data_IF_611334925979
#
_entry.id   IF_611334925979
#
_cell.length_a   1.000
_cell.length_b   1.000
_cell.length_c   1.000
_cell.angle_alpha   90.00
_cell.angle_beta   90.00
_cell.angle_gamma   90.00
#
_symmetry.space_group_name_H-M   'P 1'
#
loop_
_entity.id
_entity.type
_entity.pdbx_description
1 polymer ?
#
# COMPACT_ATOMS: atom_id res chain seq x y z
N UNK A 1 -2.91 24.42 -14.22
CA UNK A 1 -3.43 24.15 -13.44
C UNK A 1 -3.25 22.85 -13.78
N UNK A 2 -2.06 22.00 -13.19
CA UNK A 2 -1.89 21.02 -13.45
C UNK A 2 -2.14 19.97 -12.06
N UNK A 3 -3.09 18.97 -12.53
CA UNK A 3 -3.39 17.89 -11.61
C UNK A 3 -2.49 17.11 -10.97
N UNK A 4 -1.75 17.88 -9.82
CA UNK A 4 -0.47 16.76 -9.33
C UNK A 4 -1.24 16.34 -8.45
N UNK A 5 -2.46 15.58 -8.05
CA UNK A 5 -3.04 14.84 -6.59
C UNK A 5 -3.96 13.67 -6.51
N UNK A 6 -4.00 13.44 -8.41
CA UNK A 6 -5.12 12.27 -8.05
C UNK A 6 -4.84 11.11 -8.03
N UNK A 7 -3.58 10.04 -7.68
CA UNK A 7 -3.07 9.37 -6.67
C UNK A 7 -3.16 9.06 -5.64
N UNK A 8 -3.39 9.88 -4.64
CA UNK A 8 -3.32 10.17 -3.03
C UNK A 8 -4.69 9.88 -2.63
N UNK A 9 -5.69 10.02 -3.21
CA UNK A 9 -7.15 9.88 -2.98
C UNK A 9 -8.18 8.86 -3.67
N UNK A 10 -7.99 7.80 -2.98
CA UNK A 10 -9.26 7.03 -3.45
C UNK A 10 -10.57 7.72 -3.83
N UNK A 11 -11.42 7.45 -4.36
CA UNK A 11 -12.67 8.28 -4.78
C UNK A 11 -13.62 7.96 -3.42
N UNK A 12 -13.69 9.07 -2.65
CA UNK A 12 -15.38 9.44 -2.09
C UNK A 12 -14.70 10.91 -1.40
N UNK A 13 -15.62 12.14 -1.90
CA UNK A 13 -15.55 13.03 -1.85
C UNK A 13 -16.64 13.28 -0.65
N UNK A 14 -15.92 13.27 0.66
CA UNK A 14 -16.86 14.01 1.25
C UNK A 14 -15.85 14.98 2.55
N UNK A 15 -16.94 16.23 2.65
CA UNK A 15 -15.72 17.03 3.75
C UNK A 15 -15.31 16.60 5.08
N UNK A 16 -15.92 15.84 5.50
CA UNK A 16 -15.37 15.38 6.65
C UNK A 16 -14.38 14.25 6.59
N UNK A 17 -13.35 14.40 8.11
CA UNK A 17 -12.12 13.73 8.41
C UNK A 17 -12.52 12.22 7.91
N UNK A 18 -11.96 11.39 7.07
CA UNK A 18 -11.91 10.23 6.90
C UNK A 18 -10.74 9.68 7.70
N UNK A 19 -11.65 8.69 8.92
CA UNK A 19 -11.07 7.81 9.86
C UNK A 19 -10.32 7.02 8.32
N UNK A 20 -9.01 6.25 9.25
CA UNK A 20 -8.36 5.17 8.42
C UNK A 20 -7.67 4.33 9.20
N UNK A 21 -7.94 2.58 9.54
CA UNK A 21 -7.33 1.60 10.08
C UNK A 21 -5.88 1.70 9.12
N UNK A 22 -5.00 1.16 10.15
CA UNK A 22 -3.93 0.18 9.34
C UNK A 22 -3.64 -0.65 10.40
N UNK A 23 -3.72 -1.85 9.22
CA UNK A 23 -3.47 -3.41 9.45
C UNK A 23 -1.92 -3.89 8.96
N UNK A 24 -1.60 -4.71 9.56
CA UNK A 24 -0.05 -5.44 9.05
C UNK A 24 -0.44 -6.83 8.71
N UNK A 25 -0.18 -7.09 7.32
CA UNK A 25 -0.51 -8.06 6.63
C UNK A 25 0.32 -9.62 7.58
N UNK A 26 -0.21 -11.15 7.41
CA UNK A 26 0.57 -11.75 8.11
C UNK A 26 1.60 -11.77 7.45
N UNK A 27 3.14 -11.53 6.85
CA UNK A 27 4.05 -11.86 6.02
C UNK A 27 4.81 -12.80 6.41
N UNK A 28 4.56 -13.57 7.40
CA UNK A 28 5.59 -14.52 7.83
C UNK A 28 4.44 -15.47 7.45
N UNK A 29 3.43 -15.47 7.27
CA UNK A 29 2.76 -16.68 7.27
C UNK A 29 2.69 -17.07 5.15
N UNK A 30 2.60 -16.06 4.72
CA UNK A 30 3.11 -15.73 3.33
C UNK A 30 4.31 -16.23 2.81
N UNK A 31 5.39 -15.99 3.38
CA UNK A 31 6.71 -16.43 3.49
C UNK A 31 6.88 -18.36 3.87
N UNK A 32 5.84 -18.75 4.65
CA UNK A 32 5.62 -20.05 4.71
C UNK A 32 4.63 -20.29 3.72
N UNK A 33 3.98 -19.83 2.79
CA UNK A 33 3.59 -20.56 1.69
C UNK A 33 2.02 -20.24 1.88
N UNK A 34 1.68 -19.79 2.95
CA UNK A 34 -0.16 -19.51 3.13
C UNK A 34 -0.75 -18.33 2.89
N UNK A 35 -0.70 -18.15 1.74
CA UNK A 35 -1.22 -17.10 1.15
C UNK A 35 -2.67 -16.71 1.43
N UNK A 36 -3.56 -17.87 1.45
CA UNK A 36 -5.34 -17.57 1.88
C UNK A 36 -5.53 -16.84 3.38
N UNK A 37 -4.46 -16.98 4.23
CA UNK A 37 -4.23 -16.18 5.61
C UNK A 37 -4.76 -15.25 5.56
N UNK A 38 -3.75 -14.35 4.62
CA UNK A 38 -3.67 -12.83 4.15
C UNK A 38 -4.41 -12.43 3.58
N UNK A 39 -5.05 -13.39 2.51
CA UNK A 39 -6.24 -12.63 2.19
C UNK A 39 -7.84 -12.67 2.68
N UNK A 40 -7.92 -13.69 3.89
CA UNK A 40 -9.33 -13.85 4.52
C UNK A 40 -8.70 -12.55 5.78
N UNK A 41 -7.74 -12.31 6.06
CA UNK A 41 -7.51 -11.41 7.40
C UNK A 41 -7.84 -9.77 6.39
N UNK A 42 -7.35 -9.67 5.54
CA UNK A 42 -7.53 -8.64 4.85
C UNK A 42 -8.93 -7.68 4.64
N UNK A 43 -9.33 -8.86 4.19
CA UNK A 43 -11.30 -8.70 3.51
C UNK A 43 -11.73 -9.14 5.00
N UNK A 44 -12.04 -9.65 5.89
CA UNK A 44 -12.31 -9.41 6.98
C UNK A 44 -12.30 -8.49 7.84
N UNK A 45 -11.05 -7.25 7.50
CA UNK A 45 -10.83 -5.95 8.06
C UNK A 45 -11.65 -5.13 7.11
N UNK A 46 -11.70 -5.54 6.23
CA UNK A 46 -12.36 -4.56 5.17
C UNK A 46 -13.42 -4.78 5.06
N UNK A 47 -13.67 -5.37 5.49
CA UNK A 47 -15.77 -5.31 5.34
C UNK A 47 -16.20 -4.83 6.89
N UNK A 48 -15.25 -4.62 7.87
CA UNK A 48 -15.27 -4.16 9.34
C UNK A 48 -14.97 -2.89 8.84
N UNK A 49 -14.38 -2.10 8.21
CA UNK A 49 -14.14 -0.66 7.71
C UNK A 49 -14.86 -0.64 6.91
N UNK A 50 -15.36 -0.57 5.94
CA UNK A 50 -16.49 -0.48 4.97
C UNK A 50 -17.53 -0.26 5.80
N UNK A 51 -17.90 -1.08 6.73
CA UNK A 51 -19.19 -0.80 7.13
C UNK A 51 -19.23 0.80 8.27
N UNK A 52 -18.04 0.46 8.44
CA UNK A 52 -18.10 2.41 8.93
C UNK A 52 -17.90 3.22 8.72
N UNK A 53 -17.19 3.15 7.12
CA UNK A 53 -16.93 4.55 6.15
C UNK A 53 -15.00 4.27 6.71
N UNK A 54 -14.58 3.87 7.26
CA UNK A 54 -13.37 3.97 7.45
C UNK A 54 -12.57 3.34 6.31
N UNK A 55 -11.18 3.99 5.86
CA UNK A 55 -10.26 3.43 4.48
C UNK A 55 -9.31 2.25 5.52
N UNK A 56 -8.81 1.38 5.17
CA UNK A 56 -8.35 0.44 5.30
C UNK A 56 -6.58 0.55 4.65
N UNK A 57 -5.54 0.58 5.27
CA UNK A 57 -4.51 0.54 4.56
C UNK A 57 -3.48 -1.08 5.36
N UNK A 58 -2.89 -1.68 4.48
CA UNK A 58 -2.43 -3.05 4.69
C UNK A 58 -0.66 -2.36 4.58
N UNK A 59 0.03 -2.88 6.07
CA UNK A 59 1.28 -2.73 5.60
C UNK A 59 1.89 -4.53 5.52
N UNK A 60 2.97 -4.65 4.51
CA UNK A 60 3.08 -5.57 4.16
C UNK A 60 4.45 -6.23 4.24
N UNK A 61 5.46 -5.11 4.73
CA UNK A 61 6.00 -5.40 5.94
C UNK A 61 7.33 -5.34 4.98
N UNK A 62 7.27 -4.67 3.74
CA UNK A 62 8.52 -4.84 2.48
C UNK A 62 10.09 -5.36 3.34
N UNK A 63 10.50 -4.81 4.20
CA UNK A 63 12.17 -5.22 4.52
C UNK A 63 12.08 -6.27 5.24
N UNK A 64 11.02 -7.02 5.55
CA UNK A 64 11.25 -8.76 6.03
C UNK A 64 10.57 -9.68 4.76
N UNK A 65 10.04 -9.07 4.05
CA UNK A 65 9.49 -9.94 2.61
C UNK A 65 10.94 -9.91 2.17
N UNK A 66 11.77 -9.10 1.96
CA UNK A 66 12.78 -9.45 1.07
C UNK A 66 12.92 -8.99 -0.31
N UNK A 67 12.46 -10.49 -1.09
CA UNK A 67 12.24 -10.68 -1.92
C UNK A 67 11.07 -10.26 -3.31
N UNK A 68 11.55 -9.75 -4.23
CA UNK A 68 10.57 -9.18 -5.25
C UNK A 68 9.21 -9.76 -5.24
N UNK A 69 9.57 -11.12 -5.37
CA UNK A 69 7.92 -11.51 -5.93
C UNK A 69 7.19 -11.63 -4.81
N UNK A 70 7.51 -12.25 -3.62
CA UNK A 70 6.81 -11.93 -2.32
C UNK A 70 6.16 -10.93 -1.98
N UNK A 71 6.79 -9.25 -2.65
CA UNK A 71 6.72 -8.02 -2.15
C UNK A 71 5.23 -8.03 -3.19
N UNK A 72 5.63 -8.28 -4.54
CA UNK A 72 4.21 -8.46 -5.38
C UNK A 72 3.36 -9.19 -5.37
N UNK A 73 3.49 -10.61 -4.31
CA UNK A 73 2.17 -11.68 -3.85
C UNK A 73 1.53 -10.72 -3.02
N UNK A 74 2.36 -10.50 -1.90
CA UNK A 74 1.68 -9.65 -0.72
C UNK A 74 0.83 -8.58 -1.32
N UNK A 75 1.47 -7.54 -2.07
CA UNK A 75 1.03 -6.61 -2.75
C UNK A 75 -1.02 -7.08 -3.48
N UNK A 76 -0.58 -8.19 -4.30
CA UNK A 76 -1.50 -8.60 -4.70
C UNK A 76 -2.68 -8.87 -4.59
N UNK A 77 -2.23 -9.66 -3.33
CA UNK A 77 -3.26 -10.33 -1.77
C UNK A 77 -4.09 -9.21 -1.56
N UNK A 78 -3.66 -8.18 -0.94
CA UNK A 78 -3.89 -6.99 -0.32
C UNK A 78 -4.96 -6.52 -1.53
N UNK A 79 -4.90 -6.26 -2.19
CA UNK A 79 -5.66 -5.24 -3.19
C UNK A 79 -6.46 -6.89 -3.44
N UNK A 80 -6.55 -7.88 -3.71
CA UNK A 80 -7.57 -8.79 -3.92
C UNK A 80 -8.48 -8.68 -3.20
N UNK A 81 -8.28 -8.54 -1.82
CA UNK A 81 -9.21 -8.60 -0.50
C UNK A 81 -9.04 -7.27 -0.36
N UNK A 82 -9.15 -5.82 -1.30
CA UNK A 82 -9.97 -4.87 -0.86
C UNK A 82 -9.11 -3.92 -0.10
N UNK A 83 -8.04 -3.72 0.37
CA UNK A 83 -7.33 -2.77 0.73
C UNK A 83 -7.26 -1.67 -0.07
N UNK A 84 -7.57 -0.29 0.92
CA UNK A 84 -7.37 1.17 0.23
C UNK A 84 -6.29 1.40 -0.33
N UNK A 85 -5.50 1.15 0.36
CA UNK A 85 -4.02 1.81 0.50
C UNK A 85 -3.04 0.35 0.86
N UNK A 86 -2.46 0.01 0.03
CA UNK A 86 -1.17 -0.87 0.57
C UNK A 86 0.64 0.47 0.71
N UNK A 87 1.30 -0.44 1.94
CA UNK A 87 1.92 0.37 3.00
C UNK A 87 3.16 -0.47 2.77
N UNK A 88 4.46 0.01 2.96
CA UNK A 88 5.23 -0.57 2.76
C UNK A 88 5.82 -1.21 4.09
N UNK A 89 5.73 -0.65 5.43
CA UNK A 89 6.49 -1.53 6.40
C UNK A 89 6.06 -0.16 7.76
N UNK A 90 6.14 -0.88 9.00
CA UNK A 90 5.45 -0.52 10.29
C UNK A 90 6.53 0.73 10.82
N UNK A 91 7.77 0.58 10.37
CA UNK A 91 8.44 1.59 11.08
C UNK A 91 9.40 0.72 12.15
N UNK A 92 9.82 -0.29 12.34
CA UNK A 92 9.53 -1.61 13.84
C UNK A 92 10.79 -1.89 13.41
N UNK A 93 10.94 -2.38 11.77
CA UNK A 93 12.13 -3.29 11.53
C UNK A 93 12.89 -2.86 11.22
N UNK A 94 14.31 -3.17 11.09
CA UNK A 94 15.70 -2.70 10.53
C UNK A 94 15.36 -1.88 8.88
N UNK A 95 14.96 -2.87 8.08
CA UNK A 95 15.06 -1.84 6.46
C UNK A 95 13.37 -1.86 6.48
N UNK A 96 13.02 -0.34 6.32
CA UNK A 96 11.54 -0.26 5.90
C UNK A 96 11.11 0.30 4.35
N UNK A 97 10.83 1.78 4.31
CA UNK A 97 10.52 2.10 2.72
C UNK A 97 11.96 1.85 2.18
N UNK A 98 11.72 1.80 0.73
CA UNK A 98 13.23 1.71 -0.16
C UNK A 98 12.53 2.30 -1.54
N UNK A 99 13.27 3.02 -1.97
CA UNK A 99 12.65 3.11 -3.53
C UNK A 99 12.28 2.27 -4.21
N UNK A 100 12.36 1.13 -4.27
CA UNK A 100 12.96 -0.14 -5.05
C UNK A 100 11.65 -0.80 -4.30
N UNK A 101 11.82 -1.07 -3.15
CA UNK A 101 10.38 -1.61 -2.63
C UNK A 101 8.99 -0.55 -3.01
N UNK A 102 9.11 0.47 -3.33
CA UNK A 102 8.16 1.55 -4.05
C UNK A 102 8.16 1.27 -5.17
N UNK A 103 8.64 1.33 -5.70
CA UNK A 103 8.67 0.84 -7.59
C UNK A 103 7.57 -0.47 -7.58
N UNK A 104 7.97 -1.55 -6.87
CA UNK A 104 7.70 -2.67 -7.21
C UNK A 104 5.91 -2.60 -6.60
N UNK A 105 5.67 -2.10 -5.73
CA UNK A 105 4.16 -1.72 -5.15
C UNK A 105 3.56 -1.36 -5.88
N UNK A 106 3.90 0.25 -6.57
CA UNK A 106 3.09 1.01 -7.41
C UNK A 106 3.17 0.23 -8.50
N UNK A 107 4.32 -0.76 -9.22
CA UNK A 107 3.72 -1.41 -10.36
C UNK A 107 2.65 -2.38 -10.47
N UNK A 108 2.63 -3.27 -9.20
CA UNK A 108 1.71 -3.84 -8.82
C UNK A 108 0.19 -3.05 -8.83
N UNK A 109 0.33 -1.46 -8.65
CA UNK A 109 -1.50 -1.26 -8.61
C UNK A 109 -1.71 -0.76 -9.82
N UNK A 110 -0.59 -0.24 -10.79
CA UNK A 110 -0.73 -0.09 -12.26
C UNK A 110 -0.66 -1.43 -13.04
N UNK A 111 -0.30 -2.40 -13.16
CA UNK A 111 -0.47 -3.75 -13.39
C UNK A 111 -2.19 -4.49 -13.45
N UNK A 112 -2.46 -4.18 -12.31
CA UNK A 112 -3.94 -4.37 -11.94
C UNK A 112 -5.06 -3.63 -11.92
N UNK A 113 -4.54 -2.26 -12.67
CA UNK A 113 -5.46 -1.20 -12.91
C UNK A 113 -6.24 -0.58 -11.95
N UNK A 114 -5.96 -0.44 -10.60
CA UNK A 114 -6.44 -0.38 -9.51
C UNK A 114 -5.98 1.27 -8.96
N UNK A 115 -5.35 1.97 -9.79
CA UNK A 115 -4.77 2.86 -9.37
C UNK A 115 -5.73 4.27 -9.01
N UNK A 116 -6.97 3.95 -9.47
CA UNK A 116 -8.63 4.84 -9.00
C UNK A 116 -8.84 4.63 -7.93
N UNK A 117 -8.31 3.42 -7.22
CA UNK A 117 -9.35 2.59 -6.02
C UNK A 117 -8.05 2.33 -4.63
N UNK A 118 -6.86 2.01 -5.21
CA UNK A 118 -5.91 1.91 -4.30
C UNK A 118 -5.03 2.90 -4.51
N UNK A 119 -4.52 3.64 -3.22
CA UNK A 119 -2.88 4.64 -2.78
C UNK A 119 -2.42 3.32 -2.35
N UNK A 120 -0.85 4.47 -2.40
CA UNK A 120 0.71 4.18 -2.22
C UNK A 120 0.85 4.67 -1.11
N UNK A 121 1.20 3.94 0.15
CA UNK A 121 2.24 4.75 0.91
C UNK A 121 3.65 4.45 1.67
N UNK A 122 4.60 5.09 1.36
CA UNK A 122 5.93 5.03 1.78
C UNK A 122 5.64 5.21 2.90
N UNK A 123 6.56 4.25 4.42
CA UNK A 123 6.54 4.60 5.48
C UNK A 123 7.89 3.87 6.67
N UNK A 124 8.45 4.71 7.16
CA UNK A 124 9.46 4.51 8.26
C UNK A 124 10.87 4.59 6.87
N UNK A 125 11.40 5.38 7.45
CA UNK A 125 12.85 5.71 6.87
C UNK A 125 13.15 7.07 6.25
N UNK A 126 11.74 7.69 5.63
CA UNK A 126 11.02 8.61 4.78
C UNK A 126 12.03 10.43 6.01
N UNK A 127 12.60 10.49 6.01
CA UNK A 127 13.19 11.41 6.88
C UNK A 127 13.59 12.97 6.48
N UNK A 128 13.71 12.94 5.34
CA UNK A 128 14.31 14.33 4.34
C UNK A 128 13.01 15.15 3.31
N UNK A 129 13.13 16.29 2.76
CA UNK A 129 12.57 16.61 1.53
C UNK A 129 13.20 15.91 0.34
N UNK A 130 14.33 15.66 0.25
CA UNK A 130 15.00 15.00 -0.98
C UNK A 130 14.31 13.36 -0.56
N UNK A 131 14.26 12.44 0.19
CA UNK A 131 13.50 11.66 0.41
C UNK A 131 12.53 11.39 0.16
N UNK A 132 11.59 12.17 0.32
CA UNK A 132 10.05 12.64 -0.14
C UNK A 132 9.59 12.51 -1.83
N UNK A 133 11.01 13.25 -1.69
CA UNK A 133 10.98 13.84 -3.85
C UNK A 133 10.97 12.24 -4.34
N UNK A 134 11.96 11.50 -3.84
CA UNK A 134 12.12 10.23 -4.80
C UNK A 134 11.03 9.37 -4.82
N UNK A 135 10.33 9.38 -3.56
CA UNK A 135 8.86 8.71 -3.88
C UNK A 135 8.12 9.01 -5.01
N UNK A 136 8.23 10.28 -4.66
CA UNK A 136 6.72 11.33 -5.52
C UNK A 136 7.70 10.65 -7.02
N UNK A 137 8.35 11.26 -7.28
CA UNK A 137 9.12 11.29 -9.19
C UNK A 137 8.59 9.74 -9.13
N UNK A 138 8.76 8.12 -8.34
CA UNK A 138 8.22 7.11 -8.86
C UNK A 138 7.23 7.14 -9.34
N UNK A 139 6.06 7.91 -8.42
CA UNK A 139 4.97 7.94 -8.95
C UNK A 139 4.04 8.96 -10.04
N UNK A 140 5.01 9.58 -10.13
CA UNK A 140 4.36 10.64 -11.33
C UNK A 140 5.22 9.70 -12.95
N UNK A 141 5.99 9.30 -12.45
CA UNK A 141 6.66 8.49 -14.08
C UNK A 141 5.89 7.23 -13.79
N UNK A 142 4.79 6.37 -13.15
CA UNK A 142 4.58 5.45 -13.60
C UNK A 142 2.62 5.78 -13.89
N UNK A 143 2.10 7.15 -13.24
CA UNK A 143 0.83 7.80 -13.40
C UNK A 143 1.07 8.90 -13.43
N UNK A 144 1.66 9.83 -14.32
CA UNK A 144 1.61 11.13 -14.12
C UNK A 144 1.03 11.50 -15.23
N UNK A 145 0.29 10.52 -16.18
CA UNK A 145 -0.06 10.62 -17.91
C UNK A 145 -1.36 11.05 -17.37
#
# INVERSE_FOLDING_TARGET
MTSKSRWQKPVRQSPTVQMKLTLCFPYRALMAGNEQVGFDLVKACKEACAAANVLLKVIIETGELKDEALIRKASEISIKAGADFIKTSTGKVAVNATPESARIMMEVIRDMGVEKTVGFKPAGGVRTAEDAQKYLAIADELFGG
#
